data_IF_980605853889
#
_entry.id   IF_980605853889
#
_cell.length_a   1.000
_cell.length_b   1.000
_cell.length_c   1.000
_cell.angle_alpha   90.00
_cell.angle_beta   90.00
_cell.angle_gamma   90.00
#
_symmetry.space_group_name_H-M   'P 1'
#
loop_
_entity.id
_entity.type
_entity.pdbx_description
1 polymer ?
#
# COMPACT_ATOMS: atom_id res chain seq x y z
N UNK A 1 -4.90 -21.27 66.63
CA UNK A 1 -3.66 -20.84 66.04
C UNK A 1 -3.14 -22.29 65.26
N UNK A 2 -2.31 -21.69 64.05
CA UNK A 2 -1.22 -22.14 63.47
C UNK A 2 -1.36 -23.58 63.08
N UNK A 3 -2.05 -23.88 62.19
CA UNK A 3 -2.03 -24.35 60.49
C UNK A 3 -0.60 -24.27 59.80
N UNK A 4 0.76 -24.45 59.94
CA UNK A 4 1.48 -23.99 59.08
C UNK A 4 2.38 -25.46 58.90
N UNK A 5 2.99 -25.22 58.15
CA UNK A 5 4.27 -25.87 57.17
C UNK A 5 4.32 -27.62 56.86
N UNK A 6 3.45 -27.66 55.62
CA UNK A 6 4.07 -28.71 55.40
C UNK A 6 3.38 -29.70 53.82
N UNK A 7 4.07 -28.25 53.18
CA UNK A 7 4.17 -28.22 51.56
C UNK A 7 5.32 -28.18 51.17
N UNK A 8 6.36 -29.14 51.50
CA UNK A 8 7.41 -28.68 51.15
C UNK A 8 8.13 -30.55 50.13
N UNK A 9 6.56 -31.34 49.75
CA UNK A 9 7.20 -32.38 49.01
C UNK A 9 6.43 -32.88 47.43
N UNK A 10 6.41 -31.18 46.84
CA UNK A 10 6.32 -31.78 45.37
C UNK A 10 7.39 -30.85 44.43
N UNK A 11 8.86 -30.81 45.20
CA UNK A 11 9.59 -30.77 43.98
C UNK A 11 10.65 -31.84 43.41
N UNK A 12 10.01 -33.18 43.15
CA UNK A 12 10.84 -33.85 42.39
C UNK A 12 10.37 -34.53 41.01
N UNK A 13 9.03 -34.03 40.37
CA UNK A 13 8.79 -34.64 39.55
C UNK A 13 8.79 -33.76 37.88
N UNK A 14 9.43 -32.60 37.31
CA UNK A 14 9.60 -32.73 35.98
C UNK A 14 10.70 -32.45 35.81
N UNK A 15 11.91 -33.06 35.41
CA UNK A 15 13.34 -33.00 35.15
C UNK A 15 13.61 -33.96 33.65
N UNK A 16 13.49 -34.18 32.63
CA UNK A 16 13.93 -34.76 31.34
C UNK A 16 12.93 -34.01 30.73
N UNK A 17 13.63 -33.32 29.30
CA UNK A 17 14.50 -33.28 28.39
C UNK A 17 14.86 -32.01 27.69
N UNK A 18 15.99 -32.07 27.86
CA UNK A 18 16.74 -31.22 26.24
C UNK A 18 17.29 -29.93 26.35
N UNK A 19 18.32 -29.29 26.08
CA UNK A 19 19.04 -28.36 25.83
C UNK A 19 19.78 -27.47 26.28
N UNK A 20 20.87 -27.63 26.64
CA UNK A 20 21.87 -25.98 26.90
C UNK A 20 22.72 -26.60 25.38
N UNK A 21 22.42 -24.99 24.99
CA UNK A 21 23.41 -24.43 24.02
C UNK A 21 23.67 -22.62 24.37
N UNK A 22 24.22 -22.33 25.11
CA UNK A 22 25.13 -21.18 25.54
C UNK A 22 24.54 -19.77 25.34
N UNK A 23 24.68 -19.07 26.28
CA UNK A 23 24.57 -17.61 26.44
C UNK A 23 25.24 -17.07 25.73
N UNK A 24 24.99 -16.27 25.23
CA UNK A 24 25.47 -14.47 25.79
C UNK A 24 24.60 -13.65 25.97
N UNK A 25 24.31 -12.70 26.85
CA UNK A 25 23.88 -11.33 27.41
C UNK A 25 23.89 -10.50 26.77
N UNK A 26 23.47 -9.74 26.20
CA UNK A 26 23.66 -8.10 26.18
C UNK A 26 22.36 -7.38 26.40
N UNK A 27 22.06 -6.44 26.65
CA UNK A 27 21.42 -5.80 27.18
C UNK A 27 20.24 -4.80 25.88
N UNK A 28 18.82 -4.69 27.00
CA UNK A 28 17.78 -3.60 26.13
C UNK A 28 18.65 -2.23 25.76
N UNK A 29 18.16 -2.13 24.77
CA UNK A 29 18.00 -0.23 24.09
C UNK A 29 17.08 -0.32 22.95
N UNK A 30 16.34 0.25 23.10
CA UNK A 30 15.28 0.99 22.69
C UNK A 30 15.08 1.21 20.84
N UNK A 31 14.26 0.87 20.22
CA UNK A 31 13.69 1.73 18.79
C UNK A 31 13.98 2.79 19.19
N UNK A 32 14.86 3.14 18.35
CA UNK A 32 15.04 4.25 17.01
C UNK A 32 15.79 3.81 15.56
N UNK A 33 14.77 4.00 14.37
CA UNK A 33 15.37 4.76 13.08
C UNK A 33 16.06 3.82 12.42
N UNK A 34 15.29 3.12 11.49
CA UNK A 34 15.99 2.80 10.36
C UNK A 34 16.36 4.01 9.47
N UNK A 35 17.72 3.92 9.16
CA UNK A 35 18.26 4.79 8.17
C UNK A 35 19.11 3.77 7.32
N UNK A 36 18.66 3.40 6.69
CA UNK A 36 18.89 2.77 5.19
C UNK A 36 19.47 3.65 4.36
N UNK A 37 20.84 3.96 4.31
CA UNK A 37 21.65 4.86 3.34
C UNK A 37 22.27 4.28 2.35
N UNK A 38 21.62 3.73 1.70
CA UNK A 38 22.27 2.81 0.43
C UNK A 38 23.05 4.19 -0.26
N UNK A 39 24.06 4.67 -0.58
CA UNK A 39 24.61 5.32 -1.53
C UNK A 39 24.86 4.76 -2.87
N UNK A 40 24.18 5.06 -3.65
CA UNK A 40 24.64 5.12 -5.26
C UNK A 40 24.65 5.99 -6.07
N UNK A 41 26.13 6.23 -6.25
CA UNK A 41 26.92 7.32 -6.85
C UNK A 41 26.59 6.94 -8.10
N UNK A 42 26.36 7.90 -9.67
CA UNK A 42 26.74 7.87 -10.29
C UNK A 42 25.98 8.75 -11.53
N UNK A 43 26.38 9.37 -12.39
CA UNK A 43 25.55 10.06 -13.09
C UNK A 43 24.31 11.36 -13.01
N UNK A 44 25.35 12.53 -13.10
CA UNK A 44 24.03 13.52 -13.95
C UNK A 44 23.59 13.85 -14.82
N UNK A 45 21.59 13.50 -14.15
CA UNK A 45 20.87 14.14 -14.78
C UNK A 45 19.65 14.43 -13.64
N UNK A 46 19.71 15.88 -13.44
CA UNK A 46 18.57 16.18 -12.81
C UNK A 46 17.22 15.81 -13.16
N UNK A 47 17.36 14.58 -13.23
CA UNK A 47 15.47 14.33 -13.63
C UNK A 47 14.66 14.49 -12.61
N UNK A 48 13.72 15.49 -13.29
CA UNK A 48 12.47 16.23 -12.38
C UNK A 48 11.75 14.79 -11.98
N UNK A 49 11.62 14.43 -10.53
CA UNK A 49 11.12 13.59 -9.75
C UNK A 49 9.50 13.77 -10.02
N UNK A 50 8.91 12.62 -10.67
CA UNK A 50 7.30 13.11 -10.80
C UNK A 50 6.63 13.17 -9.73
N UNK A 51 5.84 14.24 -9.74
CA UNK A 51 5.27 14.84 -8.59
C UNK A 51 3.80 13.77 -8.77
N UNK A 52 3.83 12.89 -7.92
CA UNK A 52 2.73 11.68 -7.72
C UNK A 52 1.76 12.26 -6.45
N UNK A 53 1.95 13.54 -5.94
CA UNK A 53 1.15 14.34 -4.89
C UNK A 53 -0.82 13.92 -4.68
N UNK A 54 -1.16 14.87 -6.69
CA UNK A 54 -2.26 14.45 -6.69
C UNK A 54 -2.56 12.61 -6.54
N UNK A 55 -2.06 12.07 -6.69
CA UNK A 55 -2.36 10.44 -6.94
C UNK A 55 -2.13 9.34 -5.06
N UNK A 56 -1.09 10.22 -4.52
CA UNK A 56 -1.25 9.82 -3.13
C UNK A 56 -2.64 10.39 -2.40
N UNK A 57 -3.07 11.45 -2.85
CA UNK A 57 -4.20 12.44 -1.52
C UNK A 57 -5.98 11.77 -2.43
N UNK A 58 -5.49 11.15 -3.77
CA UNK A 58 -6.26 10.40 -3.73
C UNK A 58 -6.55 9.02 -3.50
N UNK A 59 -5.78 8.40 -3.49
CA UNK A 59 -5.29 7.20 -3.02
C UNK A 59 -5.90 7.11 -1.37
N UNK A 60 -5.17 8.33 -0.93
CA UNK A 60 -5.11 8.45 0.94
C UNK A 60 -6.70 8.38 1.01
N UNK A 61 -7.86 9.61 0.15
CA UNK A 61 -9.23 9.69 0.37
C UNK A 61 -9.59 8.20 0.32
N UNK A 62 -9.66 7.55 -0.88
CA UNK A 62 -10.40 6.06 -1.22
C UNK A 62 -9.54 5.13 0.09
N UNK A 63 -8.83 5.13 0.57
CA UNK A 63 -7.66 4.23 1.58
C UNK A 63 -9.10 4.70 3.02
N UNK A 64 -9.30 5.75 3.16
CA UNK A 64 -10.36 6.12 4.44
C UNK A 64 -12.12 5.65 4.46
N UNK A 65 -12.30 5.17 2.91
CA UNK A 65 -13.76 4.54 2.97
C UNK A 65 -13.67 3.61 3.15
N UNK A 66 -15.15 2.52 4.18
CA UNK A 66 -15.76 1.51 4.39
C UNK A 66 -15.89 0.50 3.15
N UNK A 67 -16.43 0.83 2.29
CA UNK A 67 -16.18 0.18 0.74
C UNK A 67 -15.52 0.09 -0.25
N UNK A 68 -14.11 0.65 0.08
CA UNK A 68 -12.87 0.41 -0.85
C UNK A 68 -11.72 -0.47 -0.05
N UNK A 69 -11.55 -1.81 -0.32
CA UNK A 69 -10.86 -2.37 0.10
C UNK A 69 -9.08 -2.54 0.08
N UNK A 70 -9.11 -1.76 -1.04
CA UNK A 70 -7.52 -1.63 -1.64
C UNK A 70 -7.95 -0.43 -2.82
N UNK A 71 -6.91 0.23 -2.83
CA UNK A 71 -6.71 1.26 -3.72
C UNK A 71 -5.06 1.67 -4.69
N UNK A 72 -5.32 1.72 -5.75
CA UNK A 72 -4.13 2.79 -6.53
C UNK A 72 -4.28 3.35 -7.63
N UNK A 73 -3.65 4.70 -7.35
CA UNK A 73 -3.32 5.59 -8.22
C UNK A 73 -2.20 5.96 -9.02
N UNK A 74 -1.93 6.82 -9.81
CA UNK A 74 -1.24 6.97 -10.83
C UNK A 74 -1.33 8.70 -11.64
N UNK A 75 -0.79 9.94 -11.72
CA UNK A 75 -1.04 10.69 -12.04
C UNK A 75 0.55 10.87 -12.87
N UNK A 76 -0.24 11.73 -14.07
CA UNK A 76 0.90 12.39 -15.36
C UNK A 76 0.40 13.38 -15.77
N UNK A 77 0.98 14.54 -16.31
CA UNK A 77 0.55 16.08 -16.52
C UNK A 77 -0.52 16.10 -16.06
N UNK A 78 -1.78 16.22 -16.53
CA UNK A 78 -3.50 16.56 -16.40
C UNK A 78 -4.65 15.17 -15.92
N UNK A 79 -3.53 14.05 -16.03
CA UNK A 79 -4.66 12.76 -15.64
C UNK A 79 -4.15 12.12 -14.56
N UNK A 80 -5.43 11.61 -13.95
CA UNK A 80 -5.29 10.78 -12.58
C UNK A 80 -6.18 9.62 -12.92
N UNK A 81 -5.61 8.53 -13.15
CA UNK A 81 -5.42 6.76 -13.17
C UNK A 81 -5.84 6.52 -11.59
N UNK A 82 -7.28 6.02 -11.41
CA UNK A 82 -7.27 6.00 -9.94
C UNK A 82 -8.16 4.16 -10.00
N UNK A 83 -7.45 3.10 -9.52
CA UNK A 83 -8.19 2.08 -9.69
C UNK A 83 -8.32 1.26 -8.36
N UNK A 84 -9.49 0.74 -7.52
CA UNK A 84 -9.95 0.36 -6.65
C UNK A 84 -10.39 -1.11 -6.79
N UNK A 85 -10.63 -1.64 -5.32
CA UNK A 85 -10.96 -2.59 -5.17
C UNK A 85 -12.47 -2.53 -4.39
N UNK A 86 -13.80 -2.88 -4.56
CA UNK A 86 -14.93 -2.91 -4.06
C UNK A 86 -14.97 -4.43 -2.88
N UNK A 87 -14.93 -4.10 -1.78
CA UNK A 87 -14.96 -5.35 -1.00
C UNK A 87 -16.82 -6.48 -1.64
N UNK A 88 -16.54 -7.48 -1.39
CA UNK A 88 -17.52 -8.61 -1.90
C UNK A 88 -18.74 -8.57 -1.40
N UNK A 89 -18.68 -8.31 0.20
CA UNK A 89 -19.95 -7.91 0.64
C UNK A 89 -20.97 -7.00 -0.23
N UNK A 90 -20.42 -5.82 -0.67
CA UNK A 90 -20.45 -4.56 -1.52
C UNK A 90 -21.68 -4.57 -3.15
N UNK A 91 -21.32 -6.26 -2.88
CA UNK A 91 -21.70 -6.74 -5.02
C UNK A 91 -22.94 -5.12 -4.94
N UNK A 92 -23.65 -6.00 -4.19
CA UNK A 92 -25.44 -4.86 -4.33
C UNK A 92 -25.61 -3.34 -4.57
N UNK A 93 -24.68 -2.78 -3.91
CA UNK A 93 -24.35 -1.58 -3.90
C UNK A 93 -23.01 -0.38 -4.88
N UNK A 94 -22.66 -1.32 -5.35
CA UNK A 94 -21.40 -1.94 -6.64
C UNK A 94 -21.49 -0.53 -6.98
N UNK A 95 -22.70 -0.30 -8.13
CA UNK A 95 -23.03 0.51 -8.88
C UNK A 95 -22.83 2.36 -8.20
N UNK A 96 -23.64 2.11 -7.38
CA UNK A 96 -23.51 3.54 -6.56
C UNK A 96 -22.36 4.01 -5.74
N UNK A 97 -21.38 2.68 -5.71
CA UNK A 97 -20.16 2.76 -5.16
C UNK A 97 -19.15 3.43 -5.95
N UNK A 98 -19.53 3.01 -6.84
CA UNK A 98 -18.86 3.29 -8.51
C UNK A 98 -19.22 5.01 -8.78
N UNK A 99 -20.59 5.64 -8.72
CA UNK A 99 -20.92 6.76 -9.31
C UNK A 99 -20.33 7.38 -8.28
N UNK A 100 -20.35 7.08 -6.90
CA UNK A 100 -20.65 7.91 -5.61
C UNK A 100 -18.60 8.49 -5.46
N UNK A 101 -17.70 7.85 -6.12
CA UNK A 101 -16.28 7.75 -5.94
C UNK A 101 -16.19 8.50 -7.18
N UNK A 102 -16.63 8.47 -8.74
CA UNK A 102 -15.91 9.32 -9.70
C UNK A 102 -16.37 10.47 -9.28
N UNK A 103 -17.69 10.95 -9.24
CA UNK A 103 -18.27 12.36 -8.40
C UNK A 103 -17.25 12.51 -7.68
N UNK A 104 -17.02 11.90 -5.97
CA UNK A 104 -16.29 12.88 -5.00
C UNK A 104 -14.88 12.91 -6.40
N UNK A 105 -14.08 12.15 -6.58
CA UNK A 105 -12.31 12.11 -7.19
C UNK A 105 -12.95 13.87 -8.03
N UNK A 106 -13.97 13.71 -8.98
CA UNK A 106 -14.19 15.10 -9.91
C UNK A 106 -14.24 15.99 -9.09
N UNK A 107 -14.98 16.29 -8.18
CA UNK A 107 -14.98 17.34 -7.05
C UNK A 107 -13.46 17.84 -6.34
N UNK A 108 -12.65 16.79 -5.93
CA UNK A 108 -11.48 16.81 -5.49
C UNK A 108 -10.50 17.23 -6.24
N UNK A 109 -10.57 16.89 -7.54
CA UNK A 109 -9.53 17.45 -8.61
C UNK A 109 -10.19 17.66 -9.69
N UNK A 110 -11.12 18.59 -9.51
CA UNK A 110 -11.52 19.61 -10.92
C UNK A 110 -10.48 20.08 -12.28
N UNK A 111 -8.91 20.04 -12.36
CA UNK A 111 -8.25 20.51 -12.90
C UNK A 111 -7.44 19.05 -13.45
N UNK A 112 -7.82 18.06 -12.84
CA UNK A 112 -7.54 16.72 -13.55
C UNK A 112 -8.69 16.05 -14.40
N UNK A 113 -8.26 14.86 -15.64
CA UNK A 113 -8.71 14.29 -16.25
C UNK A 113 -8.91 12.71 -15.31
N UNK A 114 -9.78 12.65 -14.43
CA UNK A 114 -9.86 11.82 -13.74
C UNK A 114 -10.48 10.18 -14.19
N UNK A 115 -9.89 9.38 -14.41
CA UNK A 115 -9.76 8.40 -14.66
C UNK A 115 -10.59 7.03 -13.37
N UNK A 116 -11.58 6.78 -13.14
CA UNK A 116 -11.73 5.43 -11.87
C UNK A 116 -12.05 4.40 -12.33
N UNK A 117 -11.73 3.34 -11.91
CA UNK A 117 -12.15 1.94 -12.06
C UNK A 117 -12.40 1.00 -11.35
N UNK A 118 -13.30 0.47 -10.98
CA UNK A 118 -12.86 -0.91 -10.03
C UNK A 118 -12.90 -1.86 -10.35
N UNK A 119 -12.50 -2.08 -11.96
CA UNK A 119 -11.99 -3.37 -12.58
C UNK A 119 -10.69 -3.81 -12.03
N UNK A 120 -10.53 -5.14 -11.63
CA UNK A 120 -9.78 -5.73 -11.49
C UNK A 120 -8.00 -5.75 -12.34
N UNK A 121 -8.50 -5.93 -13.20
CA UNK A 121 -7.60 -6.06 -14.25
C UNK A 121 -6.61 -4.57 -14.58
N UNK A 122 -7.69 -3.33 -14.27
CA UNK A 122 -6.94 -1.97 -14.39
C UNK A 122 -6.28 -1.58 -13.24
N UNK A 123 -6.95 -2.34 -11.88
CA UNK A 123 -6.16 -2.30 -10.68
C UNK A 123 -4.46 -2.85 -11.03
N UNK A 124 -4.50 -4.17 -11.35
CA UNK A 124 -3.37 -5.06 -11.67
C UNK A 124 -2.39 -3.88 -12.54
N UNK A 125 -2.77 -3.49 -13.31
CA UNK A 125 -2.24 -2.87 -14.43
C UNK A 125 -1.54 -1.82 -13.55
N UNK A 126 -2.24 -0.86 -12.97
CA UNK A 126 -2.11 0.62 -12.50
C UNK A 126 -1.47 0.19 -11.01
N UNK A 127 -1.45 -1.00 -10.42
CA UNK A 127 -0.25 -1.37 -9.85
C UNK A 127 1.19 -2.06 -10.50
N UNK A 128 1.08 -2.75 -11.24
CA UNK A 128 2.52 -2.79 -11.71
C UNK A 128 2.80 -1.59 -12.29
N UNK A 129 2.26 -0.35 -13.21
CA UNK A 129 2.72 0.71 -12.99
C UNK A 129 3.29 1.33 -11.98
N UNK A 130 2.64 1.62 -11.29
CA UNK A 130 3.41 1.88 -9.90
C UNK A 130 4.42 1.35 -8.95
N UNK A 131 4.82 0.32 -9.41
CA UNK A 131 5.87 -0.86 -8.51
C UNK A 131 7.17 -0.51 -9.41
N UNK A 132 6.49 -0.49 -11.00
CA UNK A 132 7.72 -0.05 -12.55
C UNK A 132 8.08 1.51 -11.85
N UNK A 133 7.70 2.29 -11.34
CA UNK A 133 7.84 3.83 -10.95
C UNK A 133 8.62 3.78 -10.28
N UNK A 134 8.32 3.20 -8.95
CA UNK A 134 8.87 2.77 -7.36
C UNK A 134 10.61 2.44 -8.09
N UNK A 135 10.54 1.84 -8.92
CA UNK A 135 11.78 0.28 -9.28
C UNK A 135 12.55 0.58 -10.48
N UNK A 136 12.42 2.03 -11.32
CA UNK A 136 12.76 2.45 -12.36
C UNK A 136 13.02 3.81 -12.74
N UNK A 137 13.93 4.60 -12.79
CA UNK A 137 13.76 5.85 -13.45
C UNK A 137 12.83 6.07 -14.89
N UNK A 138 11.70 6.44 -14.53
CA UNK A 138 10.57 6.88 -15.67
C UNK A 138 10.92 8.44 -16.10
N UNK A 139 10.80 8.63 -17.41
CA UNK A 139 9.77 10.16 -17.98
C UNK A 139 8.88 10.35 -17.72
N UNK A 140 8.00 11.44 -17.45
CA UNK A 140 6.63 11.71 -17.61
C UNK A 140 6.18 10.89 -19.19
N UNK A 141 6.58 11.32 -20.48
CA UNK A 141 6.51 10.31 -21.64
C UNK A 141 5.82 9.23 -21.68
N UNK A 142 6.66 8.41 -20.40
CA UNK A 142 6.64 6.70 -20.49
C UNK A 142 5.21 6.70 -19.72
N UNK A 143 5.07 7.65 -18.38
CA UNK A 143 4.28 6.96 -17.69
C UNK A 143 2.81 7.72 -18.09
N UNK A 144 3.12 8.85 -18.99
CA UNK A 144 1.89 8.88 -19.58
C UNK A 144 1.41 8.62 -20.80
N UNK A 145 2.04 7.48 -21.48
CA UNK A 145 2.02 6.31 -22.35
C UNK A 145 1.11 5.21 -21.88
N UNK A 146 1.67 4.72 -20.48
CA UNK A 146 1.28 3.91 -19.96
C UNK A 146 -0.38 3.94 -19.60
N UNK A 147 -0.30 5.15 -19.12
CA UNK A 147 -1.37 5.49 -18.22
C UNK A 147 -2.90 5.32 -19.27
N UNK A 148 -2.41 6.37 -20.50
CA UNK A 148 -3.00 6.32 -21.54
C UNK A 148 -3.68 4.75 -22.11
N UNK A 149 -2.41 4.25 -21.92
CA UNK A 149 -3.16 2.07 -22.29
C UNK A 149 -3.98 1.82 -21.62
N UNK A 150 -3.66 1.96 -20.43
CA UNK A 150 -4.35 1.48 -18.98
C UNK A 150 -6.17 2.27 -19.39
N UNK A 151 -6.36 3.51 -19.59
CA UNK A 151 -7.30 3.85 -19.69
C UNK A 151 -8.42 3.51 -20.89
N UNK A 152 -7.22 3.41 -21.94
CA UNK A 152 -7.75 2.41 -23.16
C UNK A 152 -9.08 1.49 -23.11
N UNK A 153 -8.02 0.54 -22.37
CA UNK A 153 -8.14 -1.21 -21.97
C UNK A 153 -9.54 -0.41 -20.92
N UNK A 154 -9.68 0.47 -19.97
CA UNK A 154 -10.55 0.23 -19.27
C UNK A 154 -12.06 0.53 -20.19
N UNK A 155 -11.93 1.65 -21.28
CA UNK A 155 -12.99 1.83 -22.39
C UNK A 155 -13.26 0.19 -23.42
N UNK A 156 -12.12 -0.11 -23.45
CA UNK A 156 -13.03 -1.47 -24.25
C UNK A 156 -13.76 -2.94 -23.74
N UNK A 157 -13.84 -2.83 -22.73
CA UNK A 157 -14.81 -3.59 -22.07
C UNK A 157 -16.30 -2.98 -21.56
N UNK A 158 -16.32 -1.80 -21.69
CA UNK A 158 -17.70 -0.82 -21.36
C UNK A 158 -18.59 -1.49 -22.17
#
# INVERSE_FOLDING_TARGET
MKMKKWWLAAVVAMIAVGGCAKEETEQKQSLQGANLLRTQTSGTAKHAELNQGPAERAASYLRGRDDVRDVVAVNSGDRLLIAYQIPHMKRWSRKQIEKDIDQKLRDLFPGYDVVSSSDLKIFWKTKELKANMDNRRWDERKVNREVRRIEKLSKEQT
#
